data_IF_523035819291
#
_entry.id   IF_523035819291
#
_cell.length_a   1.000
_cell.length_b   1.000
_cell.length_c   1.000
_cell.angle_alpha   90.00
_cell.angle_beta   90.00
_cell.angle_gamma   90.00
#
_symmetry.space_group_name_H-M   'P 1'
#
loop_
_entity.id
_entity.type
_entity.pdbx_description
1 polymer ?
#
# COMPACT_ATOMS: atom_id res chain seq x y z
N UNK A 1 -5.40 0.27 -5.31
CA UNK A 1 -4.10 -0.62 -5.15
C UNK A 1 -4.55 -2.21 -6.08
N UNK A 2 -3.45 -2.39 -6.58
CA UNK A 2 -3.25 -3.92 -6.82
C UNK A 2 -2.40 -4.62 -6.53
N UNK A 3 -2.46 -5.83 -6.29
CA UNK A 3 -1.21 -6.65 -5.26
C UNK A 3 -1.33 -8.02 -6.39
N UNK A 4 -0.26 -8.35 -6.57
CA UNK A 4 0.35 -9.61 -6.96
C UNK A 4 0.82 -10.37 -6.07
N UNK A 5 0.63 -11.74 -6.56
CA UNK A 5 1.12 -12.87 -5.64
C UNK A 5 1.60 -13.41 -6.50
N UNK A 6 3.02 -14.29 -6.25
CA UNK A 6 3.38 -15.16 -7.62
C UNK A 6 4.46 -15.72 -6.60
N UNK A 7 4.00 -17.04 -6.95
CA UNK A 7 5.01 -18.11 -6.68
C UNK A 7 6.06 -18.76 -8.05
N UNK A 8 7.43 -17.97 -7.72
CA UNK A 8 8.48 -18.33 -9.21
C UNK A 8 9.45 -19.31 -8.01
N UNK A 9 10.41 -20.15 -8.92
CA UNK A 9 11.58 -21.13 -8.21
C UNK A 9 12.44 -20.48 -7.44
N UNK A 10 12.66 -19.37 -7.38
CA UNK A 10 13.77 -18.35 -7.10
C UNK A 10 13.04 -17.28 -6.08
N UNK A 11 11.65 -16.99 -5.43
CA UNK A 11 11.40 -16.16 -4.81
C UNK A 11 10.21 -16.19 -4.38
N UNK A 12 9.53 -16.07 -3.24
CA UNK A 12 8.23 -15.82 -2.74
C UNK A 12 7.64 -14.58 -2.50
N UNK A 13 7.04 -13.97 -3.56
CA UNK A 13 6.26 -12.80 -3.87
C UNK A 13 5.12 -13.05 -2.95
N UNK A 14 5.21 -12.06 -2.28
CA UNK A 14 3.63 -12.25 -1.37
C UNK A 14 3.29 -10.95 -1.23
N UNK A 15 1.49 -10.55 -1.44
CA UNK A 15 1.24 -9.73 -1.06
C UNK A 15 1.68 -9.00 0.59
N UNK A 16 1.75 -7.64 0.41
CA UNK A 16 2.13 -7.11 2.21
C UNK A 16 1.50 -7.20 3.08
N UNK A 17 2.03 -7.40 4.16
CA UNK A 17 1.20 -7.66 5.68
C UNK A 17 0.14 -6.43 5.71
N UNK A 18 0.69 -5.10 5.24
CA UNK A 18 -0.32 -4.07 5.16
C UNK A 18 0.11 -3.56 4.31
N UNK A 19 -0.57 -1.82 4.54
CA UNK A 19 -0.30 -0.71 3.71
C UNK A 19 -1.00 0.53 4.22
N UNK A 20 0.05 1.89 3.72
CA UNK A 20 -0.34 2.75 3.99
C UNK A 20 -0.48 3.88 2.91
N UNK A 21 -1.29 5.14 3.33
CA UNK A 21 -1.27 6.15 2.31
C UNK A 21 -0.97 7.62 2.86
N UNK A 22 -0.07 8.09 2.42
CA UNK A 22 0.39 9.54 2.60
C UNK A 22 0.12 9.88 1.63
N UNK A 23 -0.02 11.64 2.03
CA UNK A 23 0.59 12.45 1.51
C UNK A 23 1.39 13.79 1.60
N UNK A 24 2.09 14.92 0.81
CA UNK A 24 3.06 15.42 1.20
C UNK A 24 2.27 17.02 1.33
N UNK A 25 2.83 17.38 2.50
CA UNK A 25 2.16 18.31 3.52
C UNK A 25 3.83 19.27 3.51
N UNK A 26 4.26 20.87 2.70
CA UNK A 26 5.41 21.30 2.82
C UNK A 26 6.36 20.00 2.37
N UNK A 27 7.08 19.86 3.16
CA UNK A 27 8.21 18.77 2.86
C UNK A 27 7.69 17.51 4.08
N UNK A 28 6.78 17.53 4.50
CA UNK A 28 6.29 16.28 5.74
C UNK A 28 5.64 15.51 4.67
N UNK A 29 5.94 14.22 5.34
CA UNK A 29 4.59 13.16 4.64
C UNK A 29 3.57 12.61 5.64
N UNK A 30 2.12 13.15 5.91
CA UNK A 30 1.34 13.10 6.78
C UNK A 30 0.10 11.30 6.08
N UNK A 31 -0.27 10.60 7.20
CA UNK A 31 -1.06 10.01 7.04
C UNK A 31 -2.41 10.53 6.40
N UNK A 32 -3.22 9.58 5.11
CA UNK A 32 -4.60 10.45 5.16
C UNK A 32 -5.54 9.75 6.25
N UNK A 33 -6.62 10.13 6.52
CA UNK A 33 -7.75 10.15 7.16
C UNK A 33 -8.31 8.83 6.14
N UNK A 34 -8.12 7.68 6.42
CA UNK A 34 -8.96 6.81 5.75
C UNK A 34 -10.44 6.63 6.16
N UNK A 35 -11.48 6.39 5.72
CA UNK A 35 -12.79 6.31 5.40
C UNK A 35 -13.46 4.92 4.91
N UNK A 36 -12.34 3.94 4.89
CA UNK A 36 -12.12 2.75 4.85
C UNK A 36 -11.15 1.64 5.21
N UNK A 37 -11.24 0.39 5.03
CA UNK A 37 -9.71 -0.23 5.58
C UNK A 37 -9.27 -0.78 4.32
N UNK A 38 -7.85 -0.46 5.17
CA UNK A 38 -6.91 -1.10 4.22
C UNK A 38 -6.95 -2.32 3.88
N UNK A 39 -7.17 -3.03 2.54
CA UNK A 39 -7.24 -4.00 2.35
C UNK A 39 -5.78 -4.48 1.20
N UNK A 40 -5.80 -5.26 1.55
CA UNK A 40 -4.58 -6.73 1.10
C UNK A 40 -4.84 -7.85 -0.13
N UNK A 41 -5.74 -7.71 -0.55
CA UNK A 41 -6.70 -8.88 -1.35
C UNK A 41 -5.84 -9.43 -2.57
N UNK A 42 -5.34 -10.61 -2.82
CA UNK A 42 -4.51 -10.74 -4.04
C UNK A 42 -5.70 -10.47 -5.40
N UNK A 43 -5.09 -10.14 -6.44
CA UNK A 43 -5.46 -10.82 -7.60
C UNK A 43 -7.08 -10.03 -8.00
N UNK A 44 -6.97 -8.45 -7.27
CA UNK A 44 -7.92 -7.83 -7.31
C UNK A 44 -7.74 -6.25 -7.26
N UNK A 45 -8.34 -5.27 -7.20
CA UNK A 45 -8.13 -3.92 -6.97
C UNK A 45 -8.66 -3.66 -5.29
N UNK A 46 -7.85 -3.56 -4.79
CA UNK A 46 -7.94 -2.78 -3.23
C UNK A 46 -8.35 -1.32 -3.29
N UNK A 47 -9.42 -0.84 -3.06
CA UNK A 47 -9.92 0.61 -3.27
C UNK A 47 -9.83 1.15 -1.70
N UNK A 48 -9.15 2.48 -1.42
CA UNK A 48 -9.75 3.35 -0.21
C UNK A 48 -9.96 4.52 -0.53
N UNK A 49 -11.28 4.51 0.43
CA UNK A 49 -11.76 6.12 0.19
C UNK A 49 -10.79 6.77 2.17
N UNK A 50 -10.63 8.11 1.27
CA UNK A 50 -10.08 8.86 1.86
C UNK A 50 -10.89 10.47 2.11
N UNK A 51 -10.43 11.00 3.41
CA UNK A 51 -11.18 12.39 3.06
C UNK A 51 -10.11 13.33 2.05
N UNK A 52 -10.88 14.05 1.11
CA UNK A 52 -10.31 14.68 0.37
C UNK A 52 -8.97 15.76 0.56
N UNK A 53 -7.86 15.62 0.41
CA UNK A 53 -6.75 16.66 0.49
C UNK A 53 -6.16 17.05 -0.64
N UNK A 54 -5.25 18.20 -0.85
CA UNK A 54 -4.83 19.16 -1.83
C UNK A 54 -3.20 18.91 -1.26
N UNK A 55 -2.66 17.99 -2.34
CA UNK A 55 -1.38 17.85 -2.39
C UNK A 55 -0.63 17.71 -3.63
N UNK A 56 0.65 17.61 -3.71
CA UNK A 56 1.32 17.78 -4.55
C UNK A 56 2.25 16.27 -4.78
N UNK A 57 2.04 15.83 -4.03
CA UNK A 57 2.26 14.25 -3.68
C UNK A 57 1.38 13.44 -2.92
N UNK A 58 1.58 12.17 -3.45
CA UNK A 58 1.21 11.10 -2.64
C UNK A 58 2.45 10.16 -2.50
N UNK A 59 2.22 8.95 -1.48
CA UNK A 59 3.18 7.88 -1.21
C UNK A 59 2.53 6.84 -0.61
N UNK A 60 2.65 5.54 -1.10
CA UNK A 60 2.35 4.71 -0.57
C UNK A 60 3.52 4.08 0.00
N UNK A 61 3.62 3.55 1.29
CA UNK A 61 4.31 2.89 2.08
C UNK A 61 3.59 1.12 2.17
N UNK A 62 4.23 -0.06 1.67
CA UNK A 62 3.80 -1.01 1.93
C UNK A 62 5.04 -1.88 3.08
N UNK A 63 4.69 -2.44 4.30
CA UNK A 63 4.74 -3.69 4.98
C UNK A 63 4.83 -4.57 4.42
N UNK A 64 5.84 -5.67 4.10
CA UNK A 64 6.23 -6.53 3.64
C UNK A 64 5.97 -7.99 5.05
N UNK A 65 5.56 -8.58 4.55
CA UNK A 65 5.30 -10.39 5.69
C UNK A 65 7.04 -10.54 5.46
N UNK A 66 6.79 -11.02 6.93
CA UNK A 66 7.71 -11.44 7.62
C UNK A 66 8.76 -12.39 6.89
N UNK A 67 10.16 -11.93 6.27
CA UNK A 67 10.74 -13.10 5.57
C UNK A 67 10.44 -13.25 3.92
N UNK A 68 9.45 -12.42 3.39
CA UNK A 68 8.88 -12.09 1.76
C UNK A 68 10.01 -11.33 1.72
N UNK A 69 9.85 -11.33 0.32
CA UNK A 69 10.19 -10.05 -0.16
C UNK A 69 9.06 -9.23 -1.25
N UNK A 70 9.12 -8.03 -1.72
CA UNK A 70 7.75 -7.05 -2.35
C UNK A 70 9.07 -7.26 -4.03
N UNK A 71 9.93 -7.86 -3.90
CA UNK A 71 11.01 -7.34 -5.28
C UNK A 71 11.94 -6.79 -5.53
#
# INVERSE_FOLDING_TARGET
>A
MYWLDFDHYDGDFRVPESWKLYYKEGESWKEVEALTEYTVKKDCYNSLDFKPVKTKGLKIAAQLQKGASGG
#
